data_IF_785640253639
#
_entry.id   IF_785640253639
#
_cell.length_a   1.000
_cell.length_b   1.000
_cell.length_c   1.000
_cell.angle_alpha   90.00
_cell.angle_beta   90.00
_cell.angle_gamma   90.00
#
_symmetry.space_group_name_H-M   'P 1'
#
loop_
_entity.id
_entity.type
_entity.pdbx_description
1 polymer ?
#
# COMPACT_ATOMS: atom_id res chain seq x y z
N UNK A 1 -6.93 -7.59 24.02
CA UNK A 1 -5.81 -6.69 23.94
C UNK A 1 -6.93 -5.73 22.46
N UNK A 2 -6.74 -4.70 22.67
CA UNK A 2 -7.55 -3.73 21.55
C UNK A 2 -6.41 -3.57 20.46
N UNK A 3 -7.20 -3.54 19.42
CA UNK A 3 -5.80 -2.70 17.79
C UNK A 3 -6.78 -2.04 17.18
N UNK A 4 -5.89 -0.65 16.87
CA UNK A 4 -6.59 0.35 16.15
C UNK A 4 -6.62 -0.10 14.91
N UNK A 5 -7.66 -0.57 14.25
CA UNK A 5 -8.13 -0.89 13.10
C UNK A 5 -7.63 -2.71 12.34
N UNK A 6 -7.39 -3.29 13.47
CA UNK A 6 -7.39 -4.60 13.16
C UNK A 6 -7.83 -5.22 11.29
N UNK A 7 -7.11 -5.81 10.71
CA UNK A 7 -7.42 -5.96 9.21
C UNK A 7 -6.88 -4.43 8.08
N UNK A 8 -6.62 -3.65 8.99
CA UNK A 8 -6.01 -2.48 7.66
C UNK A 8 -4.73 -2.65 8.09
N UNK A 9 -3.15 -2.11 6.86
CA UNK A 9 -2.34 -1.84 7.13
C UNK A 9 -2.06 -0.79 7.93
N UNK A 10 -2.53 0.18 8.46
CA UNK A 10 -2.73 1.63 9.50
C UNK A 10 -4.22 1.63 9.57
N UNK A 11 -4.20 2.42 10.90
CA UNK A 11 -5.60 2.71 11.51
C UNK A 11 -5.40 3.98 12.61
N UNK A 12 -4.54 4.83 12.53
CA UNK A 12 -4.49 6.20 13.81
C UNK A 12 -5.64 6.51 13.75
N UNK A 13 -5.21 7.42 14.63
CA UNK A 13 -5.82 8.63 15.28
C UNK A 13 -6.64 9.32 13.54
N UNK A 14 -7.60 9.68 13.15
CA UNK A 14 -7.39 10.81 12.42
C UNK A 14 -7.94 12.24 13.24
N UNK A 15 -7.44 13.21 12.85
CA UNK A 15 -7.79 14.65 13.53
C UNK A 15 -7.33 15.76 12.23
N UNK A 16 -8.08 17.11 12.53
CA UNK A 16 -8.23 18.12 11.85
C UNK A 16 -6.51 18.93 12.06
N UNK A 17 -6.39 19.69 11.30
CA UNK A 17 -5.55 20.85 11.27
C UNK A 17 -5.42 21.66 12.11
N UNK A 18 -6.74 22.12 13.02
CA UNK A 18 -6.85 22.78 14.31
C UNK A 18 -6.38 22.03 15.46
N UNK A 19 -5.83 20.81 15.14
CA UNK A 19 -5.66 19.54 16.73
C UNK A 19 -4.01 20.14 16.88
N UNK A 20 -3.63 20.31 18.44
CA UNK A 20 -2.65 20.53 18.91
C UNK A 20 -1.83 19.14 19.22
N UNK A 21 -0.77 19.33 19.79
CA UNK A 21 -0.03 18.06 19.90
C UNK A 21 -0.56 17.87 21.60
N UNK A 22 -0.46 18.79 22.38
CA UNK A 22 -1.08 18.63 23.56
C UNK A 22 -2.32 17.75 23.61
N UNK A 23 -3.10 17.95 22.49
CA UNK A 23 -4.34 17.37 23.12
C UNK A 23 -4.55 15.97 22.33
N UNK A 24 -3.66 15.66 21.57
CA UNK A 24 -3.64 14.52 21.01
C UNK A 24 -2.84 13.44 21.81
N UNK A 25 -2.07 14.35 22.58
CA UNK A 25 -1.38 13.28 23.75
C UNK A 25 -2.66 13.14 24.83
N UNK A 26 -3.51 13.73 25.37
CA UNK A 26 -4.37 13.47 26.20
C UNK A 26 -5.05 12.89 25.74
N UNK A 27 -5.73 12.62 24.74
CA UNK A 27 -6.63 12.01 23.81
C UNK A 27 -5.87 10.51 24.14
N UNK A 28 -5.00 10.94 23.53
CA UNK A 28 -4.49 8.97 23.80
C UNK A 28 -4.23 8.71 25.49
N UNK A 29 -3.38 9.35 26.11
CA UNK A 29 -4.11 9.13 27.19
C UNK A 29 -4.98 8.40 27.97
N UNK A 30 -6.31 9.39 27.82
CA UNK A 30 -7.86 9.05 27.92
C UNK A 30 -8.27 7.74 27.23
N UNK A 31 -7.97 7.43 26.18
CA UNK A 31 -7.96 6.22 25.31
C UNK A 31 -7.33 4.99 26.15
N UNK A 32 -5.72 4.72 26.62
CA UNK A 32 -5.46 4.03 27.81
C UNK A 32 -6.30 3.90 28.52
N UNK A 33 -6.64 4.75 29.62
CA UNK A 33 -7.14 4.56 30.47
C UNK A 33 -8.67 4.08 30.57
N UNK A 34 -9.67 4.57 29.35
CA UNK A 34 -10.84 4.32 29.10
C UNK A 34 -11.00 2.74 28.87
N UNK A 35 -9.76 1.94 28.45
CA UNK A 35 -9.20 0.60 28.28
C UNK A 35 -9.19 0.12 29.22
N UNK A 36 -8.24 0.56 30.09
CA UNK A 36 -7.58 0.06 31.31
C UNK A 36 -8.91 -0.35 32.01
N UNK A 37 -9.49 0.61 32.13
CA UNK A 37 -10.76 0.47 33.17
C UNK A 37 -11.92 -0.28 32.71
N UNK A 38 -11.96 -0.77 30.95
CA UNK A 38 -12.52 -1.87 30.52
C UNK A 38 -12.09 -2.86 30.57
N UNK A 39 -11.16 -3.47 31.50
CA UNK A 39 -10.11 -4.46 31.56
C UNK A 39 -9.24 -5.18 30.30
N UNK A 40 -8.66 -3.63 29.63
CA UNK A 40 -7.97 -4.35 28.54
C UNK A 40 -6.58 -4.21 29.02
N UNK A 41 -5.94 -4.89 28.74
CA UNK A 41 -4.11 -4.80 29.13
C UNK A 41 -3.68 -4.45 27.98
N UNK A 42 -3.97 -4.39 27.22
CA UNK A 42 -3.20 -4.04 25.79
C UNK A 42 -3.39 -2.95 24.67
N UNK A 43 -3.03 -2.53 24.07
CA UNK A 43 -3.40 -1.24 23.00
C UNK A 43 -2.59 -1.44 22.33
N UNK A 44 -3.04 -2.02 20.75
CA UNK A 44 -1.72 -1.75 19.71
C UNK A 44 -2.03 -0.60 18.89
N UNK A 45 -1.60 -0.16 18.78
CA UNK A 45 -1.01 1.61 17.70
C UNK A 45 -0.39 1.08 16.32
N UNK A 46 -1.58 1.69 15.26
CA UNK A 46 -0.41 1.22 14.05
C UNK A 46 -0.68 2.48 13.44
N UNK A 47 0.12 3.18 13.50
CA UNK A 47 0.47 4.84 12.60
C UNK A 47 0.00 4.72 11.75
N UNK A 48 -0.21 5.49 11.32
CA UNK A 48 -0.85 6.11 9.57
C UNK A 48 0.94 6.98 8.83
N UNK A 49 1.28 6.23 7.94
CA UNK A 49 2.38 7.05 7.69
C UNK A 49 2.34 8.48 6.97
N UNK A 50 3.50 9.42 7.22
CA UNK A 50 3.14 10.55 6.72
C UNK A 50 2.56 11.07 5.35
N UNK A 51 2.77 10.19 4.60
CA UNK A 51 2.45 10.39 2.89
C UNK A 51 1.36 10.27 2.55
N UNK A 52 0.20 9.70 4.13
CA UNK A 52 -0.88 9.45 3.72
C UNK A 52 -2.17 10.75 4.47
N UNK A 53 -0.89 12.01 5.16
CA UNK A 53 -1.23 13.02 5.80
C UNK A 53 -1.81 14.19 4.80
N UNK A 54 -3.01 14.62 5.32
CA UNK A 54 -3.13 16.12 4.28
C UNK A 54 -1.69 17.28 4.85
N UNK A 55 -2.02 17.31 6.26
CA UNK A 55 -0.33 18.11 6.78
C UNK A 55 0.77 17.06 7.17
N UNK A 56 1.90 16.95 7.47
CA UNK A 56 2.85 16.20 7.85
C UNK A 56 2.97 15.99 9.11
N UNK A 57 2.64 15.47 10.41
CA UNK A 57 2.39 15.60 11.47
C UNK A 57 2.47 14.22 12.35
N UNK A 58 3.34 14.14 13.09
CA UNK A 58 3.64 13.03 13.93
C UNK A 58 3.34 13.45 15.85
N UNK A 59 2.34 13.98 16.03
CA UNK A 59 2.12 14.37 17.44
C UNK A 59 1.57 13.09 17.91
N UNK A 60 1.05 12.18 17.05
CA UNK A 60 0.88 10.58 17.81
C UNK A 60 1.80 9.94 17.96
N UNK A 61 2.90 10.09 17.10
CA UNK A 61 3.86 9.39 17.31
C UNK A 61 4.95 10.03 18.49
N UNK A 62 4.77 11.34 18.73
CA UNK A 62 5.57 11.80 19.94
C UNK A 62 4.80 11.30 21.51
N UNK A 63 2.99 11.45 21.27
CA UNK A 63 2.64 11.03 22.46
C UNK A 63 2.57 9.86 22.83
N UNK A 64 2.55 8.93 22.03
CA UNK A 64 2.88 7.49 22.26
C UNK A 64 4.03 6.96 23.07
N UNK A 65 5.12 8.36 22.20
CA UNK A 65 6.54 8.12 23.16
C UNK A 65 6.60 8.62 24.71
N UNK A 66 6.19 9.63 24.56
CA UNK A 66 5.69 10.12 26.21
C UNK A 66 5.11 9.26 27.12
N UNK A 67 4.02 8.67 26.16
CA UNK A 67 3.17 7.47 27.04
C UNK A 67 3.60 6.26 27.70
N UNK A 68 5.06 6.05 27.36
CA UNK A 68 5.83 4.81 26.92
C UNK A 68 5.38 3.84 26.26
N UNK A 69 5.08 4.08 25.29
CA UNK A 69 3.99 3.21 24.45
C UNK A 69 5.68 2.35 24.09
N UNK A 70 5.33 0.95 23.62
CA UNK A 70 6.53 0.20 23.10
C UNK A 70 6.63 -0.01 21.52
N UNK A 71 7.64 0.30 20.75
CA UNK A 71 7.70 0.23 19.29
C UNK A 71 7.61 -1.91 19.22
N UNK A 72 7.12 -2.69 18.91
CA UNK A 72 6.56 -3.41 18.41
C UNK A 72 6.65 -4.53 16.81
N UNK A 73 6.65 -2.88 15.88
CA UNK A 73 6.77 -4.02 14.69
C UNK A 73 7.24 -2.56 14.00
N UNK A 74 8.24 -2.48 13.40
CA UNK A 74 8.44 -1.17 11.82
C UNK A 74 8.53 -2.18 10.97
N UNK A 75 7.54 -1.33 9.67
CA UNK A 75 7.79 -2.22 8.26
C UNK A 75 8.14 -0.44 7.31
N UNK A 76 8.75 -1.26 6.36
CA UNK A 76 9.80 -0.05 5.65
C UNK A 76 9.05 -0.57 4.17
N UNK A 77 7.88 0.41 4.31
CA UNK A 77 7.33 0.73 2.78
C UNK A 77 8.19 1.36 1.79
N UNK A 78 8.46 1.07 0.58
CA UNK A 78 8.76 1.52 -1.02
C UNK A 78 8.00 2.55 -1.38
N UNK A 79 8.27 3.77 -1.77
CA UNK A 79 7.75 5.04 -1.90
C UNK A 79 8.39 5.92 -2.81
N UNK A 80 7.68 6.41 -3.90
CA UNK A 80 7.84 7.54 -4.94
C UNK A 80 7.50 8.98 -4.35
N UNK A 81 8.11 9.87 -4.40
CA UNK A 81 7.39 11.36 -3.57
C UNK A 81 6.93 11.79 -5.49
N UNK A 82 6.14 13.08 -5.19
CA UNK A 82 5.19 13.88 -6.03
C UNK A 82 6.75 14.60 -7.44
N UNK A 83 7.74 14.96 -6.35
CA UNK A 83 8.94 15.73 -6.80
C UNK A 83 10.15 14.97 -6.31
N UNK A 84 11.06 15.72 -7.37
CA UNK A 84 12.30 15.03 -6.57
C UNK A 84 12.50 13.65 -7.35
N UNK A 85 12.01 13.07 -7.96
CA UNK A 85 11.91 11.71 -8.30
C UNK A 85 13.32 10.92 -8.67
N UNK A 86 13.51 9.80 -8.40
CA UNK A 86 15.05 9.17 -8.46
C UNK A 86 14.81 8.96 -10.00
N UNK A 87 15.48 8.53 -10.76
CA UNK A 87 15.86 7.57 -12.08
C UNK A 87 15.27 6.43 -11.81
N UNK A 88 14.68 6.31 -12.90
CA UNK A 88 13.79 4.62 -13.08
C UNK A 88 15.07 3.91 -13.83
N UNK A 89 15.22 2.41 -13.13
CA UNK A 89 16.05 1.77 -13.62
C UNK A 89 16.34 1.59 -15.23
N UNK A 90 17.37 1.30 -15.79
CA UNK A 90 16.93 0.64 -17.09
C UNK A 90 16.70 -0.66 -17.16
N UNK A 91 16.37 -1.41 -16.23
CA UNK A 91 15.90 -2.62 -16.22
C UNK A 91 13.98 -2.74 -16.23
N UNK A 92 13.95 -1.39 -15.57
CA UNK A 92 12.00 -1.32 -15.59
C UNK A 92 11.74 -1.21 -16.84
N UNK A 93 12.80 -0.10 -17.34
CA UNK A 93 12.23 0.17 -18.94
C UNK A 93 12.65 -0.64 -20.05
N UNK A 94 12.92 -1.40 -20.10
CA UNK A 94 13.33 -2.51 -20.71
C UNK A 94 11.92 -3.52 -20.47
N UNK A 95 11.78 -4.00 -19.40
CA UNK A 95 10.71 -4.29 -19.24
C UNK A 95 9.04 -3.47 -19.91
N UNK A 96 9.40 -2.68 -19.68
CA UNK A 96 7.44 -1.60 -19.89
C UNK A 96 8.28 -1.40 -21.37
N UNK A 97 9.19 -1.79 -22.60
CA UNK A 97 9.50 -1.39 -23.83
C UNK A 97 9.36 -3.10 -24.37
N UNK A 98 9.28 -4.41 -23.17
CA UNK A 98 9.15 -5.84 -23.96
C UNK A 98 7.89 -6.02 -24.02
N UNK A 99 6.98 -5.43 -22.95
CA UNK A 99 5.38 -5.76 -22.91
C UNK A 99 4.44 -5.22 -23.72
N UNK A 100 5.31 -3.79 -24.49
CA UNK A 100 4.60 -3.32 -25.69
C UNK A 100 4.99 -4.10 -26.96
N UNK A 101 5.94 -4.67 -26.74
CA UNK A 101 6.36 -5.53 -28.25
C UNK A 101 5.97 -6.43 -28.43
N UNK A 102 4.94 -7.15 -27.05
CA UNK A 102 4.31 -8.14 -26.88
C UNK A 102 2.60 -7.70 -26.86
N UNK A 103 2.44 -6.52 -27.34
CA UNK A 103 0.96 -5.86 -27.40
C UNK A 103 -0.19 -6.35 -25.93
N UNK A 104 0.83 -6.02 -24.87
CA UNK A 104 -0.08 -6.00 -23.50
C UNK A 104 -0.37 -4.43 -23.77
N UNK A 105 -1.72 -4.70 -22.94
CA UNK A 105 -2.46 -3.28 -23.03
C UNK A 105 -2.92 -2.87 -21.77
N UNK A 106 -2.95 -2.19 -20.96
CA UNK A 106 -3.36 -1.62 -19.91
C UNK A 106 -5.02 -0.92 -19.66
N UNK A 107 -5.69 -2.13 -18.76
CA UNK A 107 -7.32 -1.61 -18.92
C UNK A 107 -7.33 -1.45 -17.37
N UNK A 108 -8.58 -0.21 -17.34
CA UNK A 108 -9.12 -0.44 -15.79
C UNK A 108 -10.38 -0.84 -15.91
N UNK A 109 -11.07 -1.61 -14.69
CA UNK A 109 -12.18 -2.63 -15.11
C UNK A 109 -12.56 -3.40 -14.18
N UNK A 110 -13.79 -3.68 -13.84
CA UNK A 110 -14.54 -4.47 -12.76
C UNK A 110 -13.93 -6.19 -12.83
N UNK A 111 -12.93 -6.70 -13.39
CA UNK A 111 -12.87 -7.83 -13.66
C UNK A 111 -12.06 -8.73 -12.04
N UNK A 112 -13.19 -8.65 -11.08
CA UNK A 112 -12.09 -9.04 -9.85
C UNK A 112 -12.57 -10.55 -9.81
N UNK A 113 -13.08 -11.13 -10.17
CA UNK A 113 -12.85 -12.53 -10.39
C UNK A 113 -11.51 -13.45 -11.08
N UNK A 114 -10.87 -12.43 -11.90
CA UNK A 114 -9.52 -13.10 -12.90
C UNK A 114 -8.31 -12.57 -11.85
N UNK A 115 -8.74 -11.17 -11.28
CA UNK A 115 -7.52 -10.63 -10.40
C UNK A 115 -7.62 -11.24 -8.93
N UNK A 116 -8.89 -11.62 -8.47
CA UNK A 116 -8.64 -12.77 -7.32
C UNK A 116 -7.97 -14.13 -7.66
N UNK A 117 -8.16 -14.92 -8.70
CA UNK A 117 -7.55 -15.45 -9.24
C UNK A 117 -6.62 -16.09 -9.59
N UNK A 118 -5.48 -14.89 -9.98
CA UNK A 118 -4.61 -14.56 -10.25
C UNK A 118 -3.18 -14.34 -8.83
N UNK A 119 -4.19 -13.49 -8.30
CA UNK A 119 -3.37 -13.33 -6.57
C UNK A 119 -3.76 -14.11 -5.99
N UNK A 120 -4.44 -14.97 -5.87
CA UNK A 120 -4.32 -16.32 -4.84
C UNK A 120 -3.32 -17.58 -5.54
N UNK A 121 -3.43 -17.23 -6.70
CA UNK A 121 -1.95 -18.47 -7.37
C UNK A 121 -0.60 -17.95 -6.89
N UNK A 122 -0.69 -16.17 -6.98
CA UNK A 122 0.66 -15.92 -6.76
C UNK A 122 1.08 -15.72 -4.69
N UNK A 123 0.01 -15.69 -3.74
CA UNK A 123 0.44 -15.44 -3.13
C UNK A 123 0.12 -17.10 -2.02
N UNK A 124 0.06 -18.43 -2.70
CA UNK A 124 0.10 -19.61 -2.48
C UNK A 124 1.39 -20.03 -2.66
N UNK A 125 2.30 -19.14 -3.13
CA UNK A 125 3.95 -19.09 -3.57
C UNK A 125 4.28 -19.02 -2.62
N UNK A 126 3.58 -18.41 -1.76
CA UNK A 126 4.47 -17.41 0.12
C UNK A 126 3.69 -18.19 1.00
N UNK A 127 2.16 -19.81 1.08
CA UNK A 127 1.60 -19.50 2.03
C UNK A 127 1.04 -18.73 1.92
N UNK A 128 0.07 -17.96 1.67
CA UNK A 128 -0.66 -16.54 1.90
C UNK A 128 -1.87 -17.04 1.35
N UNK A 129 -2.57 -16.17 1.44
CA UNK A 129 -4.42 -15.62 1.05
C UNK A 129 -4.32 -14.20 1.04
N UNK A 130 -5.40 -13.75 0.19
CA UNK A 130 -5.98 -12.33 0.05
C UNK A 130 -6.43 -12.34 1.36
N UNK A 131 -6.27 -11.00 1.56
CA UNK A 131 -7.15 -10.64 3.64
C UNK A 131 -8.01 -10.31 2.87
N UNK A 132 -8.61 -9.84 1.73
CA UNK A 132 -10.27 -8.96 1.36
C UNK A 132 -10.22 -10.33 0.11
N UNK A 133 -11.79 -10.80 0.27
CA UNK A 133 -12.50 -11.74 -0.22
C UNK A 133 -13.41 -10.58 -1.25
N UNK A 134 -13.57 -11.37 -2.72
CA UNK A 134 -14.29 -10.45 -3.57
C UNK A 134 -15.28 -9.65 -3.49
N UNK A 135 -16.21 -10.24 -2.53
CA UNK A 135 -17.07 -9.57 -1.87
C UNK A 135 -16.57 -8.49 -1.13
N UNK A 136 -15.58 -8.13 -0.70
CA UNK A 136 -14.75 -7.41 -0.11
C UNK A 136 -14.71 -6.54 -0.81
N UNK A 137 -14.05 -6.40 -2.00
CA UNK A 137 -13.44 -5.40 -2.87
C UNK A 137 -14.55 -5.07 -3.85
N UNK A 138 -15.52 -5.67 -4.15
CA UNK A 138 -16.61 -5.75 -4.86
C UNK A 138 -17.55 -4.24 -3.92
N UNK A 139 -17.70 -4.40 -3.03
CA UNK A 139 -17.97 -3.65 -1.48
C UNK A 139 -17.01 -2.11 -1.40
N UNK A 140 -15.87 -2.29 -1.18
CA UNK A 140 -15.25 -1.29 -1.24
C UNK A 140 -15.45 -0.25 -2.34
N UNK A 141 -15.36 -1.00 -3.39
CA UNK A 141 -15.85 0.06 -4.99
C UNK A 141 -17.06 0.60 -4.56
N UNK A 142 -18.12 -0.18 -4.51
CA UNK A 142 -19.75 0.43 -4.60
C UNK A 142 -19.43 1.74 -3.65
N UNK A 143 -18.98 1.33 -2.09
CA UNK A 143 -18.99 2.60 -1.21
C UNK A 143 -17.85 3.82 -1.33
N UNK A 144 -17.27 3.48 -2.54
CA UNK A 144 -16.16 4.80 -2.66
C UNK A 144 -15.31 4.80 -3.53
N UNK A 145 -16.70 4.71 -4.89
CA UNK A 145 -15.69 4.18 -6.35
C UNK A 145 -14.82 5.00 -6.74
N UNK A 146 -14.34 6.11 -6.15
CA UNK A 146 -13.17 7.20 -6.46
C UNK A 146 -11.94 6.52 -6.16
N UNK A 147 -11.79 5.77 -5.16
CA UNK A 147 -10.66 5.87 -4.12
C UNK A 147 -10.36 4.13 -4.61
N UNK A 148 -11.10 3.32 -5.09
CA UNK A 148 -10.29 2.01 -5.56
C UNK A 148 -10.51 1.66 -6.84
N UNK A 149 -9.38 1.46 -7.52
CA UNK A 149 -9.39 1.43 -8.89
C UNK A 149 -8.43 -0.23 -9.28
N UNK A 150 -8.87 -0.60 -9.64
CA UNK A 150 -8.28 -2.31 -10.65
C UNK A 150 -8.15 -1.99 -11.97
N UNK A 151 -6.54 -2.37 -11.73
CA UNK A 151 -5.83 -1.94 -13.26
C UNK A 151 -5.40 -3.58 -13.52
N UNK A 152 -5.47 -4.28 -14.34
CA UNK A 152 -4.97 -5.46 -15.43
C UNK A 152 -3.97 -4.74 -16.81
N UNK A 153 -2.82 -5.57 -16.85
CA UNK A 153 -2.55 -5.65 -17.95
C UNK A 153 -2.41 -7.12 -18.65
N UNK A 154 -3.35 -6.87 -20.27
CA UNK A 154 -3.96 -8.49 -20.82
C UNK A 154 -3.24 -8.65 -22.36
N UNK A 155 -2.41 -9.56 -22.32
CA UNK A 155 -2.30 -10.02 -23.34
C UNK A 155 -3.11 -10.78 -24.15
N UNK A 156 -3.55 -10.40 -25.14
CA UNK A 156 -4.61 -11.72 -25.90
C UNK A 156 -5.75 -11.59 -25.02
N UNK A 157 -6.09 -10.52 -24.32
CA UNK A 157 -7.36 -10.88 -23.76
C UNK A 157 -7.20 -11.40 -22.33
N UNK A 158 -5.87 -11.88 -22.05
CA UNK A 158 -5.94 -12.96 -20.97
C UNK A 158 -4.76 -11.70 -20.08
N UNK A 159 -5.34 -11.81 -18.79
CA UNK A 159 -4.95 -10.75 -17.54
C UNK A 159 -3.80 -12.03 -17.06
N UNK A 160 -2.46 -11.16 -17.25
CA UNK A 160 -1.13 -11.52 -17.08
C UNK A 160 -0.60 -10.90 -15.88
N UNK A 161 -0.89 -9.62 -15.50
CA UNK A 161 -0.84 -8.62 -14.50
C UNK A 161 -1.67 -7.64 -13.86
N UNK A 162 -2.15 -8.12 -12.74
CA UNK A 162 -2.85 -7.21 -11.83
C UNK A 162 -2.92 -5.94 -10.73
N UNK A 163 -2.92 -5.25 -10.70
CA UNK A 163 -2.77 -4.20 -9.11
C UNK A 163 -4.23 -3.40 -8.87
N UNK A 164 -4.30 -3.84 -7.19
CA UNK A 164 -6.11 -2.55 -6.80
C UNK A 164 -4.91 -2.00 -6.00
N UNK A 165 -5.49 -0.49 -6.22
CA UNK A 165 -5.07 0.80 -6.15
C UNK A 165 -5.67 1.08 -5.36
N UNK A 166 -5.60 2.14 -3.83
CA UNK A 166 -6.26 2.60 -3.04
C UNK A 166 -5.85 4.08 -3.20
N UNK A 167 -6.53 5.12 -4.00
CA UNK A 167 -6.78 6.78 -3.96
C UNK A 167 -6.56 7.26 -2.84
N UNK A 168 -6.05 7.79 -1.81
CA UNK A 168 -6.10 8.85 -0.76
C UNK A 168 -6.07 10.19 -1.80
N UNK A 169 -5.80 11.39 -0.69
CA UNK A 169 -6.16 12.53 -1.20
C UNK A 169 -4.37 12.66 -1.43
N UNK A 170 -3.40 12.11 -1.16
CA UNK A 170 -1.86 12.64 -1.03
C UNK A 170 -1.30 11.54 -1.66
N UNK A 171 -1.44 10.14 -1.93
CA UNK A 171 -0.86 9.06 -2.33
C UNK A 171 -1.89 8.07 -3.15
N UNK A 172 -1.35 7.53 -4.34
CA UNK A 172 -1.66 6.26 -4.55
C UNK A 172 -0.88 5.06 -4.30
N UNK A 173 -1.45 3.62 -3.63
CA UNK A 173 -1.45 2.93 -2.90
C UNK A 173 -1.36 1.41 -3.31
N UNK A 174 -0.70 0.99 -3.88
CA UNK A 174 -0.80 -0.33 -4.51
C UNK A 174 -1.02 -1.74 -3.67
N UNK A 175 -1.73 -1.41 -3.25
CA UNK A 175 -2.19 -2.61 -2.05
C UNK A 175 -2.08 -4.65 -2.16
N UNK A 176 -2.51 -4.61 -3.70
CA UNK A 176 -1.56 -5.91 -4.28
C UNK A 176 -1.16 -5.56 -5.61
N UNK A 177 0.10 -6.22 -5.67
CA UNK A 177 0.47 -6.78 -6.62
C UNK A 177 0.58 -8.54 -7.36
N UNK A 178 0.05 -8.66 -8.47
CA UNK A 178 -0.22 -9.91 -8.89
C UNK A 178 0.21 -9.75 -10.50
N UNK A 179 1.33 -10.64 -10.52
CA UNK A 179 2.03 -11.47 -11.83
C UNK A 179 1.77 -12.76 -12.33
N UNK A 180 1.75 -12.93 -13.42
CA UNK A 180 1.74 -14.59 -13.58
C UNK A 180 3.50 -14.72 -14.30
N UNK A 181 3.59 -15.82 -14.36
CA UNK A 181 4.79 -16.23 -15.29
C UNK A 181 4.56 -15.77 -16.57
N UNK A 182 3.50 -15.73 -17.36
CA UNK A 182 3.51 -15.10 -18.57
C UNK A 182 3.71 -13.53 -18.55
N UNK A 183 3.39 -13.09 -17.41
CA UNK A 183 3.64 -11.47 -17.24
C UNK A 183 5.12 -11.20 -16.95
N UNK A 184 5.24 -12.26 -16.07
CA UNK A 184 6.73 -11.90 -15.86
C UNK A 184 7.89 -11.99 -17.52
N UNK A 185 7.51 -12.49 -17.95
CA UNK A 185 8.37 -13.58 -19.97
C UNK A 185 8.07 -12.04 -20.16
N UNK A 186 6.92 -11.43 -20.58
CA UNK A 186 6.69 -10.25 -20.89
C UNK A 186 6.63 -9.17 -20.58
N UNK A 187 7.25 -9.03 -19.42
CA UNK A 187 7.19 -7.59 -18.41
C UNK A 187 5.88 -6.62 -18.43
N UNK A 188 4.97 -7.35 -18.20
CA UNK A 188 3.50 -6.96 -17.89
C UNK A 188 3.22 -6.27 -16.41
N UNK A 189 3.86 -6.40 -15.67
CA UNK A 189 3.65 -5.98 -14.49
C UNK A 189 4.72 -4.31 -14.17
N UNK A 190 6.01 -4.10 -15.57
CA UNK A 190 6.21 -3.34 -15.65
C UNK A 190 5.90 -2.23 -16.40
N UNK A 191 4.84 -2.60 -16.96
CA UNK A 191 4.26 -1.81 -18.04
C UNK A 191 2.85 -0.81 -17.19
N UNK A 192 2.13 -2.22 -16.45
CA UNK A 192 1.37 -1.85 -15.34
C UNK A 192 1.58 -0.95 -14.62
N UNK A 193 2.93 -1.42 -13.83
CA UNK A 193 3.51 -0.09 -12.46
C UNK A 193 4.02 1.38 -13.16
N UNK A 194 4.08 1.35 -14.85
CA UNK A 194 4.22 2.42 -15.12
C UNK A 194 3.12 3.71 -15.34
N UNK A 195 2.00 2.52 -15.81
CA UNK A 195 0.80 3.10 -15.66
C UNK A 195 0.25 4.10 -14.54
N UNK A 196 0.42 3.14 -13.38
CA UNK A 196 0.18 4.12 -12.21
C UNK A 196 0.72 4.72 -11.99
N UNK A 197 2.10 4.69 -12.06
CA UNK A 197 3.40 6.06 -11.77
C UNK A 197 2.79 6.99 -12.65
N UNK A 198 2.53 7.18 -13.58
CA UNK A 198 2.01 8.08 -14.22
C UNK A 198 1.05 8.63 -14.19
N UNK A 199 0.02 8.11 -13.57
CA UNK A 199 -1.18 8.38 -13.10
C UNK A 199 -0.81 9.27 -11.47
N UNK A 200 -0.07 8.79 -10.95
CA UNK A 200 0.39 9.51 -9.68
C UNK A 200 1.21 10.37 -9.79
N UNK A 201 1.75 10.53 -10.96
CA UNK A 201 2.45 12.25 -11.46
C UNK A 201 1.60 13.02 -11.79
N UNK A 202 0.51 12.30 -12.75
CA UNK A 202 -0.29 13.58 -13.25
C UNK A 202 -1.21 14.49 -12.08
N UNK A 203 -1.61 13.54 -11.28
CA UNK A 203 -2.18 14.06 -10.11
C UNK A 203 -1.22 14.92 -8.91
N UNK A 204 0.00 14.75 -9.10
CA UNK A 204 0.83 15.22 -7.79
C UNK A 204 1.00 14.62 -6.78
N UNK A 205 0.74 13.05 -6.63
CA UNK A 205 0.40 11.85 -5.77
C UNK A 205 1.96 11.55 -4.94
N UNK A 206 1.87 11.10 -4.12
CA UNK A 206 3.14 10.17 -4.00
C UNK A 206 2.67 8.47 -4.27
N UNK A 207 3.42 8.15 -4.59
CA UNK A 207 3.03 6.12 -5.27
C UNK A 207 3.73 5.59 -3.89
N UNK A 208 3.06 4.97 -3.34
CA UNK A 208 3.31 3.54 -2.45
C UNK A 208 2.71 2.15 -2.73
N UNK A 209 4.53 1.44 -2.93
CA UNK A 209 4.39 -0.15 -3.13
C UNK A 209 4.25 -0.53 -1.98
N UNK A 210 3.59 -0.01 -0.85
CA UNK A 210 3.78 -0.93 0.33
C UNK A 210 4.82 -1.35 1.07
N UNK A 211 4.61 -2.09 2.12
CA UNK A 211 6.05 -2.36 2.64
C UNK A 211 6.95 -3.93 1.85
N UNK A 212 7.86 -3.86 2.30
CA UNK A 212 8.97 -4.60 1.55
C UNK A 212 9.64 -5.70 2.97
N UNK A 213 9.00 -5.80 4.13
CA UNK A 213 9.34 -6.45 5.06
C UNK A 213 8.76 -7.75 5.48
N UNK A 214 9.19 -8.60 5.90
CA UNK A 214 8.86 -10.12 6.40
C UNK A 214 9.24 -10.48 8.12
N UNK A 215 7.98 -11.44 8.64
CA UNK A 215 8.86 -11.61 10.00
C UNK A 215 8.57 -10.48 11.11
N UNK A 216 7.06 -10.09 10.87
CA UNK A 216 6.97 -8.80 11.64
C UNK A 216 8.20 -7.75 11.70
N UNK A 217 8.69 -7.07 10.33
CA UNK A 217 9.41 -5.99 9.82
C UNK A 217 10.64 -6.36 10.36
N UNK A 218 10.81 -7.53 10.33
CA UNK A 218 12.66 -7.65 11.62
C UNK A 218 13.39 -8.17 10.13
N UNK A 219 12.84 -8.58 8.91
CA UNK A 219 13.70 -9.07 7.82
C UNK A 219 13.60 -8.33 6.65
N UNK A 220 14.35 -7.65 5.58
CA UNK A 220 13.93 -6.85 4.67
C UNK A 220 13.91 -7.91 3.74
N UNK A 221 12.91 -7.97 2.74
CA UNK A 221 12.29 -8.82 1.55
C UNK A 221 14.02 -8.10 0.34
N UNK A 222 14.96 -8.52 -0.01
CA UNK A 222 15.67 -7.63 -0.60
C UNK A 222 15.28 -7.19 -1.88
N UNK A 223 15.02 -8.78 -2.63
CA UNK A 223 14.29 -8.50 -3.74
C UNK A 223 13.33 -7.69 -4.21
N UNK A 224 11.80 -7.81 -3.24
CA UNK A 224 10.87 -6.93 -3.30
C UNK A 224 11.18 -5.50 -3.45
N UNK A 225 12.40 -5.20 -2.38
CA UNK A 225 12.54 -3.91 -2.24
C UNK A 225 13.59 -3.51 -3.77
N UNK A 226 14.60 -4.60 -3.99
CA UNK A 226 15.53 -3.66 -5.47
C UNK A 226 14.12 -3.39 -6.49
N UNK A 227 13.40 -4.38 -6.55
CA UNK A 227 12.24 -4.27 -7.52
C UNK A 227 11.43 -3.22 -7.48
N UNK A 228 11.30 -2.58 -6.39
CA UNK A 228 10.44 -0.97 -5.93
C UNK A 228 11.53 0.22 -6.21
N UNK A 229 12.84 -0.28 -5.65
CA UNK A 229 13.62 0.94 -5.85
C UNK A 229 14.24 0.85 -7.30
N UNK A 230 14.18 -0.22 -8.41
CA UNK A 230 14.11 -0.23 -9.52
C UNK A 230 13.59 1.10 -10.40
N UNK A 231 12.10 1.46 -9.94
CA UNK A 231 11.00 2.55 -10.67
C UNK A 231 11.05 3.51 -9.97
N UNK A 232 12.50 3.79 -8.57
CA UNK A 232 13.07 5.09 -8.21
C UNK A 232 12.19 5.68 -6.66
N UNK A 233 11.57 3.83 -6.02
CA UNK A 233 11.19 4.20 -5.48
C UNK A 233 12.36 4.18 -3.87
N UNK A 234 12.13 4.62 -2.73
CA UNK A 234 12.62 4.69 -1.63
C UNK A 234 12.23 3.97 -0.57
N UNK A 235 12.69 3.55 0.88
CA UNK A 235 12.07 3.05 1.96
C UNK A 235 11.50 4.37 3.03
N UNK A 236 10.46 4.33 3.21
CA UNK A 236 9.39 4.99 4.63
C UNK A 236 8.91 4.25 5.48
#
# INVERSE_FOLDING_TARGET
GVASHNGLTFGGIVYGMDQRASLVRDMLAGLSDHFATAGFKKITYKAVPHIFHRYPAEDDLYALQSLNAKLIRRDLSAVIPPNGRIKISSLRKRGKKKAQRNNVVIREGDFYEEFYALLANVLRRHNATPIHSIAALKLLKQRLPERFKLFGAFENDELTAATWVFRFDTALHTQYLANSPRGQETGALDLLLFHVLDLAVQDNLYLSFGASTEQGGSVLNEGLMAQKEGFGARGL
#
